data_IF_466077568243
#
_entry.id   IF_466077568243
#
_cell.length_a   1.000
_cell.length_b   1.000
_cell.length_c   1.000
_cell.angle_alpha   90.00
_cell.angle_beta   90.00
_cell.angle_gamma   90.00
#
_symmetry.space_group_name_H-M   'P 1'
#
loop_
_entity.id
_entity.type
_entity.pdbx_description
1 polymer ?
#
# COMPACT_ATOMS: atom_id res chain seq x y z
N UNK A 1 -26.27 27.30 -0.76
CA UNK A 1 -24.91 27.65 -0.04
C UNK A 1 -24.02 26.38 -0.52
N UNK A 2 -22.43 26.77 -0.42
CA UNK A 2 -21.57 26.41 -0.88
C UNK A 2 -20.91 25.36 0.04
N UNK A 3 -20.57 23.75 -0.97
CA UNK A 3 -20.58 22.94 0.27
C UNK A 3 -18.95 23.10 0.69
N UNK A 4 -18.43 22.60 2.02
CA UNK A 4 -17.49 22.49 2.83
C UNK A 4 -16.44 22.04 1.97
N UNK A 5 -14.91 22.05 1.48
CA UNK A 5 -14.24 21.28 0.99
C UNK A 5 -13.36 21.06 1.56
N UNK A 6 -12.33 20.09 1.89
CA UNK A 6 -11.24 19.50 2.70
C UNK A 6 -10.11 20.83 2.46
N UNK A 7 -9.98 21.37 1.00
CA UNK A 7 -9.01 22.13 0.79
C UNK A 7 -9.04 23.16 1.91
N UNK A 8 -10.41 23.25 2.72
CA UNK A 8 -11.07 24.22 3.37
C UNK A 8 -10.34 24.46 4.64
N UNK A 9 -10.02 23.48 4.90
CA UNK A 9 -9.90 22.65 6.62
C UNK A 9 -8.22 22.32 6.72
N UNK A 10 -7.72 22.98 7.75
CA UNK A 10 -6.72 22.83 8.56
C UNK A 10 -7.05 21.15 9.45
N UNK A 11 -6.00 20.34 9.44
CA UNK A 11 -6.43 19.05 9.76
C UNK A 11 -5.24 19.22 10.83
N UNK A 12 -5.38 18.99 12.42
CA UNK A 12 -4.41 18.78 13.20
C UNK A 12 -4.70 17.51 13.82
N UNK A 13 -3.05 16.78 14.09
CA UNK A 13 -3.29 15.48 14.43
C UNK A 13 -2.71 15.75 15.42
N UNK A 14 -2.85 14.90 17.01
CA UNK A 14 -1.72 15.16 18.10
C UNK A 14 -1.69 13.68 18.71
N UNK A 15 -0.47 13.11 18.94
CA UNK A 15 -0.31 11.79 19.61
C UNK A 15 0.02 12.58 21.00
N UNK A 16 -0.50 11.98 22.16
CA UNK A 16 0.02 12.14 23.35
C UNK A 16 1.02 11.48 23.78
N UNK A 17 2.30 11.92 24.74
CA UNK A 17 2.82 10.89 24.97
C UNK A 17 2.92 9.32 25.21
N UNK A 18 1.42 9.51 26.52
CA UNK A 18 1.43 8.58 27.57
C UNK A 18 0.12 8.01 26.39
N UNK A 19 -0.27 8.05 25.49
CA UNK A 19 -1.66 7.49 24.68
C UNK A 19 -1.06 6.52 23.22
N UNK A 20 -1.93 5.33 23.12
CA UNK A 20 -1.41 5.32 21.57
C UNK A 20 -2.69 5.60 20.76
N UNK A 21 -3.45 6.66 20.82
CA UNK A 21 -4.64 6.94 20.45
C UNK A 21 -3.98 8.33 19.53
N UNK A 22 -4.23 8.27 18.50
CA UNK A 22 -4.39 9.96 17.81
C UNK A 22 -5.33 10.72 17.62
N UNK A 23 -5.29 11.94 18.40
CA UNK A 23 -6.45 12.51 18.27
C UNK A 23 -6.66 13.45 16.85
N UNK A 24 -7.79 13.25 16.12
CA UNK A 24 -7.63 14.51 15.21
C UNK A 24 -8.84 15.46 15.69
N UNK A 25 -8.43 16.77 15.06
CA UNK A 25 -9.19 18.24 14.84
C UNK A 25 -9.16 18.65 13.62
N UNK A 26 -10.64 19.10 13.11
CA UNK A 26 -11.01 19.56 11.84
C UNK A 26 -10.92 21.17 12.42
N UNK A 27 -9.87 22.14 11.72
CA UNK A 27 -10.27 23.78 12.14
C UNK A 27 -10.77 24.16 10.96
N UNK A 28 -11.22 25.49 10.56
CA UNK A 28 -11.19 26.11 9.47
C UNK A 28 -11.00 27.98 9.93
N UNK A 29 -9.72 28.49 9.59
CA UNK A 29 -9.47 29.96 10.13
C UNK A 29 -9.97 29.55 11.20
N UNK A 30 -8.59 28.68 12.19
CA UNK A 30 -8.10 28.31 13.39
C UNK A 30 -9.41 28.30 14.29
N UNK A 31 -10.92 27.85 13.73
CA UNK A 31 -11.55 27.96 14.81
C UNK A 31 -11.94 26.23 14.80
N UNK A 32 -12.04 25.30 15.19
CA UNK A 32 -12.91 24.12 15.18
C UNK A 32 -14.19 23.59 15.00
N UNK A 33 -13.91 22.82 13.89
CA UNK A 33 -15.37 22.41 13.07
C UNK A 33 -16.51 21.60 13.86
N UNK A 34 -17.53 21.29 14.66
CA UNK A 34 -17.91 20.54 14.87
C UNK A 34 -18.20 19.83 13.91
N UNK A 35 -18.09 18.59 14.08
CA UNK A 35 -18.36 17.18 13.33
C UNK A 35 -18.41 15.89 14.25
N UNK A 36 -19.05 14.91 12.59
CA UNK A 36 -19.81 13.66 13.33
C UNK A 36 -19.49 12.48 12.86
N UNK A 37 -18.68 11.64 13.44
CA UNK A 37 -18.52 10.14 13.06
C UNK A 37 -19.74 9.74 12.77
N UNK A 38 -19.72 9.11 10.84
CA UNK A 38 -20.61 8.13 10.50
C UNK A 38 -20.32 7.33 10.37
N UNK A 39 -21.38 6.29 11.26
CA UNK A 39 -21.06 4.91 11.16
C UNK A 39 -21.95 4.16 10.87
N UNK A 40 -22.52 4.37 9.47
CA UNK A 40 -23.46 3.23 8.99
C UNK A 40 -22.86 2.72 8.06
N UNK A 41 -23.78 1.47 7.77
CA UNK A 41 -22.81 0.56 6.54
C UNK A 41 -22.00 1.66 5.41
N UNK A 42 -22.84 2.41 4.42
CA UNK A 42 -22.38 3.25 3.13
C UNK A 42 -20.82 4.31 4.04
N UNK A 43 -21.48 4.85 5.04
CA UNK A 43 -19.93 5.47 5.82
C UNK A 43 -18.50 4.57 6.05
N UNK A 44 -18.62 3.86 6.32
CA UNK A 44 -17.94 2.70 7.01
C UNK A 44 -17.64 1.88 6.07
N UNK A 45 -18.31 1.64 4.41
CA UNK A 45 -17.63 1.07 3.53
C UNK A 45 -16.92 2.36 2.48
N UNK A 46 -17.61 3.43 2.70
CA UNK A 46 -16.71 4.65 2.19
C UNK A 46 -15.23 5.16 2.91
N UNK A 47 -15.03 4.74 3.81
CA UNK A 47 -13.96 4.85 4.96
C UNK A 47 -13.09 3.61 5.12
N UNK A 48 -13.69 2.59 4.45
CA UNK A 48 -12.61 1.14 4.01
C UNK A 48 -11.94 1.14 2.88
N UNK A 49 -12.88 1.96 1.73
CA UNK A 49 -12.25 2.23 0.28
C UNK A 49 -11.08 3.71 1.12
N UNK A 50 -11.25 4.26 1.93
CA UNK A 50 -9.81 5.13 2.19
C UNK A 50 -8.62 4.54 2.32
N UNK A 51 -8.51 3.18 3.09
CA UNK A 51 -7.82 2.73 3.43
C UNK A 51 -7.41 2.21 2.25
N UNK A 52 -7.74 1.84 1.46
CA UNK A 52 -7.30 0.89 -0.17
C UNK A 52 -7.06 2.10 -0.53
N UNK A 53 -7.23 3.05 -1.13
CA UNK A 53 -6.84 4.79 -1.79
C UNK A 53 -5.77 4.72 -1.44
N UNK A 54 -5.31 4.93 0.38
CA UNK A 54 -4.12 5.52 0.97
C UNK A 54 -2.97 4.38 0.64
N UNK A 55 -3.39 3.08 0.69
CA UNK A 55 -2.38 2.11 0.14
C UNK A 55 -1.41 2.04 -1.13
N UNK A 56 -3.32 2.53 -2.56
CA UNK A 56 -2.36 2.31 -3.77
C UNK A 56 -1.68 3.78 -3.77
N UNK A 57 -1.90 4.81 -3.28
CA UNK A 57 -1.53 6.14 -3.23
C UNK A 57 0.46 5.47 -2.72
N UNK A 58 0.60 5.35 -2.11
CA UNK A 58 1.89 4.94 -1.57
C UNK A 58 2.29 4.02 -2.39
N UNK A 59 1.86 3.14 -2.92
CA UNK A 59 2.97 2.36 -4.25
C UNK A 59 2.34 2.78 -5.21
N UNK A 60 2.15 3.50 -6.10
CA UNK A 60 2.50 4.42 -7.07
C UNK A 60 3.37 5.35 -6.81
N UNK A 61 3.45 6.19 -5.30
CA UNK A 61 4.28 6.67 -5.38
C UNK A 61 5.96 6.06 -5.29
N UNK A 62 5.75 5.29 -4.26
CA UNK A 62 7.08 4.26 -4.46
C UNK A 62 7.54 3.66 -5.64
N UNK A 63 7.04 3.54 -6.49
CA UNK A 63 7.26 3.27 -7.80
C UNK A 63 7.70 3.87 -8.75
N UNK A 64 6.97 5.43 -8.47
CA UNK A 64 7.71 6.29 -9.48
C UNK A 64 8.80 6.57 -8.98
N UNK A 65 9.08 7.13 -7.49
CA UNK A 65 10.36 7.22 -6.74
C UNK A 65 11.34 6.48 -7.39
N UNK A 66 11.03 4.91 -8.11
CA UNK A 66 11.92 3.96 -8.23
C UNK A 66 12.40 4.02 -9.12
N UNK A 67 11.80 4.78 -10.53
CA UNK A 67 11.42 5.01 -11.85
C UNK A 67 12.54 5.91 -11.90
N UNK A 68 12.50 7.55 -10.72
CA UNK A 68 13.06 8.54 -11.37
C UNK A 68 14.78 7.75 -10.44
N UNK A 69 14.76 7.17 -9.87
CA UNK A 69 16.47 6.19 -9.86
C UNK A 69 17.01 6.04 -11.09
N UNK A 70 16.24 5.37 -11.68
CA UNK A 70 16.54 4.59 -13.18
C UNK A 70 16.70 6.03 -14.16
N UNK A 71 16.01 6.64 -14.32
CA UNK A 71 16.42 7.90 -15.37
C UNK A 71 17.89 8.81 -15.05
N UNK A 72 17.82 8.41 -13.72
CA UNK A 72 19.89 9.67 -13.50
C UNK A 72 20.72 8.38 -13.38
N UNK A 73 20.40 7.48 -14.13
CA UNK A 73 21.46 6.35 -14.89
C UNK A 73 21.14 6.22 -15.73
N UNK A 74 22.34 7.01 -16.86
CA UNK A 74 22.15 6.35 -18.34
C UNK A 74 22.96 4.98 -18.68
N UNK A 75 22.61 3.97 -19.42
CA UNK A 75 22.77 2.91 -19.69
C UNK A 75 23.39 3.08 -20.48
N UNK A 76 24.47 2.82 -20.44
CA UNK A 76 25.93 2.93 -21.21
C UNK A 76 26.25 1.61 -21.79
N UNK A 77 25.50 0.05 -20.77
CA UNK A 77 25.33 -0.72 -20.99
C UNK A 77 24.83 -1.55 -20.83
N UNK A 78 24.41 -2.68 -21.88
CA UNK A 78 23.51 -3.77 -21.42
C UNK A 78 24.08 -5.13 -20.40
N UNK A 79 24.31 -4.34 -19.46
CA UNK A 79 24.81 -5.08 -18.28
C UNK A 79 24.16 -5.18 -17.11
N UNK A 80 23.40 -6.25 -17.45
CA UNK A 80 22.48 -6.62 -15.98
C UNK A 80 23.63 -5.74 -14.26
N UNK A 81 22.47 -4.97 -14.21
CA UNK A 81 23.06 -3.95 -12.84
C UNK A 81 22.72 -5.30 -12.24
N UNK A 82 24.01 -5.44 -11.42
CA UNK A 82 23.84 -6.27 -10.41
C UNK A 82 23.55 -5.70 -9.05
N UNK A 83 22.48 -6.38 -8.30
CA UNK A 83 22.39 -5.69 -7.40
C UNK A 83 23.24 -5.98 -6.04
N UNK A 84 23.43 -4.55 -5.61
CA UNK A 84 24.69 -4.49 -4.73
C UNK A 84 24.47 -3.94 -3.31
N UNK A 85 24.41 -5.35 -1.91
CA UNK A 85 23.64 -4.66 -0.71
C UNK A 85 24.83 -3.71 -0.41
N UNK A 86 25.96 -3.69 -0.53
CA UNK A 86 26.74 -2.96 -0.17
C UNK A 86 26.64 -1.20 -0.78
N UNK A 87 26.11 -0.98 -1.86
CA UNK A 87 25.80 -0.20 -2.71
C UNK A 87 23.79 1.04 -2.49
N UNK A 88 24.31 1.82 -1.46
CA UNK A 88 23.41 2.72 -0.58
C UNK A 88 22.09 3.02 -1.80
N UNK A 89 21.75 3.37 -2.80
CA UNK A 89 21.36 3.66 -4.23
C UNK A 89 20.44 1.94 -4.50
N UNK A 90 21.65 0.81 -4.76
CA UNK A 90 20.57 -0.06 -4.94
C UNK A 90 19.76 -1.04 -3.72
N UNK A 91 20.24 -0.69 -2.35
CA UNK A 91 19.23 -1.01 -1.28
C UNK A 91 18.34 0.49 -1.22
N UNK A 92 18.43 1.94 -1.40
CA UNK A 92 16.90 2.09 -1.42
C UNK A 92 15.88 2.30 -2.59
N UNK A 93 16.48 2.23 -3.91
CA UNK A 93 15.77 1.09 -5.24
C UNK A 93 15.05 0.03 -4.71
N UNK A 94 15.37 -0.82 -4.26
CA UNK A 94 15.03 -2.53 -3.90
C UNK A 94 14.22 -2.05 -2.66
N UNK A 95 14.19 -1.32 -1.35
CA UNK A 95 13.26 -1.17 -0.56
C UNK A 95 12.02 -0.41 -1.24
N UNK A 96 12.04 0.49 -2.33
CA UNK A 96 10.80 1.25 -2.83
C UNK A 96 9.95 -0.11 -3.17
N UNK A 97 10.96 -0.99 -4.19
CA UNK A 97 10.07 -2.09 -5.02
C UNK A 97 9.50 -2.77 -4.16
N UNK A 98 10.22 -3.61 -2.57
CA UNK A 98 9.51 -4.25 -2.19
C UNK A 98 8.48 -3.51 -1.84
N UNK A 99 8.56 -1.99 -1.15
CA UNK A 99 7.42 -1.56 -0.58
C UNK A 99 6.02 -1.29 -1.24
N UNK A 100 6.48 -1.02 -2.68
CA UNK A 100 5.05 -1.06 -3.24
C UNK A 100 4.42 -2.37 -3.93
N UNK A 101 5.21 -3.51 -4.03
CA UNK A 101 4.82 -5.24 -4.20
C UNK A 101 4.03 -4.97 -2.54
N UNK A 102 4.41 -4.99 -1.58
CA UNK A 102 3.77 -5.01 -0.27
C UNK A 102 2.62 -4.57 0.05
N UNK A 103 2.43 -3.14 -0.52
CA UNK A 103 1.04 -2.30 -0.39
C UNK A 103 0.13 -2.82 -1.08
N UNK A 104 0.86 -2.81 -2.31
CA UNK A 104 -0.21 -3.06 -3.15
C UNK A 104 -1.04 -4.70 -2.95
N UNK A 105 -0.38 -5.19 -2.65
CA UNK A 105 -0.67 -6.74 -2.17
C UNK A 105 -1.61 -6.48 -1.27
N UNK A 106 -1.37 -5.91 -0.14
CA UNK A 106 -1.75 -5.91 1.02
C UNK A 106 -3.71 -5.01 0.38
N UNK A 107 -3.45 -4.52 -0.77
CA UNK A 107 -5.12 -3.95 -1.16
C UNK A 107 -5.87 -5.55 -1.57
N UNK A 108 -5.63 -6.47 -1.83
CA UNK A 108 -5.95 -7.44 -1.76
C UNK A 108 -6.10 -9.03 -1.12
N UNK A 109 -5.50 -9.13 0.25
CA UNK A 109 -5.30 -9.00 1.20
C UNK A 109 -6.46 -9.26 1.56
N UNK A 110 -6.91 -10.17 2.33
CA UNK A 110 -8.36 -10.47 3.86
C UNK A 110 -7.49 -10.02 4.77
N UNK A 111 -8.20 -9.12 5.84
CA UNK A 111 -7.74 -8.79 6.76
C UNK A 111 -8.78 -8.08 7.93
N UNK A 112 -8.42 -8.40 9.25
CA UNK A 112 -9.30 -8.27 10.10
C UNK A 112 -8.95 -6.53 10.60
N UNK A 113 -10.16 -6.07 10.25
CA UNK A 113 -10.99 -4.65 10.25
C UNK A 113 -10.90 -4.03 8.66
N UNK A 114 -10.87 -4.49 7.69
CA UNK A 114 -11.14 -3.84 6.10
C UNK A 114 -12.05 -5.09 5.33
N UNK A 115 -13.35 -4.40 5.36
CA UNK A 115 -14.96 -5.32 4.75
C UNK A 115 -14.11 -5.07 3.14
N UNK A 116 -13.73 -3.55 2.99
CA UNK A 116 -13.54 -3.62 1.36
C UNK A 116 -13.37 -4.39 0.58
N UNK A 117 -13.79 -4.71 -0.44
CA UNK A 117 -12.92 -5.41 -1.53
C UNK A 117 -12.44 -4.83 -2.76
N UNK A 118 -11.83 -5.49 -3.32
CA UNK A 118 -11.92 -5.10 -5.06
C UNK A 118 -12.51 -6.25 -6.06
N UNK A 119 -13.30 -6.15 -6.54
CA UNK A 119 -13.72 -7.93 -7.11
C UNK A 119 -12.77 -7.71 -8.52
N UNK A 120 -11.82 -8.61 -8.33
CA UNK A 120 -11.13 -9.40 -9.06
C UNK A 120 -11.14 -9.42 -10.67
N UNK A 121 -13.04 -9.90 -10.83
CA UNK A 121 -13.48 -10.24 -12.11
C UNK A 121 -14.06 -8.71 -12.94
N UNK A 122 -14.34 -7.83 -11.96
CA UNK A 122 -14.29 -6.41 -12.07
C UNK A 122 -13.04 -5.60 -12.87
N UNK A 123 -11.93 -6.16 -11.96
CA UNK A 123 -10.47 -5.86 -12.15
C UNK A 123 -9.97 -6.10 -13.57
N UNK A 124 -9.91 -7.30 -13.97
CA UNK A 124 -10.02 -8.18 -15.16
C UNK A 124 -10.35 -7.23 -16.28
N UNK A 125 -11.88 -7.76 -16.18
CA UNK A 125 -12.93 -6.56 -17.20
C UNK A 125 -12.11 -5.30 -17.74
N UNK A 126 -11.73 -4.56 -16.79
CA UNK A 126 -11.06 -3.24 -16.70
C UNK A 126 -10.16 -3.01 -17.34
N UNK A 127 -8.65 -3.45 -16.50
CA UNK A 127 -7.09 -4.01 -17.19
C UNK A 127 -7.29 -5.03 -18.36
N UNK A 128 -7.76 -5.91 -19.06
CA UNK A 128 -7.45 -6.86 -19.69
C UNK A 128 -7.10 -8.34 -19.69
N UNK A 129 -6.54 -8.93 -20.07
CA UNK A 129 -5.74 -9.88 -19.52
C UNK A 129 -4.37 -10.17 -19.55
N UNK A 130 -3.83 -9.39 -20.51
CA UNK A 130 -2.24 -8.95 -20.07
C UNK A 130 -2.05 -8.57 -18.80
N UNK A 131 -2.41 -7.67 -18.47
CA UNK A 131 -2.47 -6.74 -17.31
C UNK A 131 -2.70 -7.04 -15.82
N UNK A 132 -3.97 -7.99 -16.08
CA UNK A 132 -4.56 -9.33 -15.27
C UNK A 132 -3.03 -10.13 -15.09
N UNK A 133 -2.78 -10.32 -15.82
CA UNK A 133 -1.47 -11.37 -16.14
C UNK A 133 -0.26 -10.91 -15.07
N UNK A 134 -0.03 -9.77 -15.47
CA UNK A 134 0.99 -9.13 -14.68
C UNK A 134 0.24 -8.71 -12.58
N UNK A 135 -1.11 -8.46 -12.55
CA UNK A 135 -1.20 -8.28 -11.35
C UNK A 135 -1.41 -9.63 -10.44
N UNK A 136 -1.51 -10.76 -11.09
CA UNK A 136 -1.18 -12.22 -10.78
C UNK A 136 0.15 -12.34 -10.37
N UNK A 137 1.31 -12.18 -11.42
CA UNK A 137 2.85 -11.99 -10.99
C UNK A 137 3.05 -10.81 -9.85
N UNK A 138 3.04 -10.16 -9.55
CA UNK A 138 2.83 -9.26 -8.49
C UNK A 138 2.28 -9.85 -7.07
N UNK A 139 1.25 -10.68 -7.69
CA UNK A 139 0.39 -11.19 -5.87
C UNK A 139 1.77 -12.27 -5.58
N UNK A 140 1.73 -13.30 -6.54
CA UNK A 140 2.67 -13.72 -6.45
C UNK A 140 4.30 -13.98 -6.24
N UNK A 141 4.89 -12.53 -6.41
CA UNK A 141 6.41 -12.39 -6.46
C UNK A 141 5.99 -11.53 -4.46
N UNK A 142 4.83 -11.25 -3.62
CA UNK A 142 4.44 -10.58 -2.56
C UNK A 142 4.57 -11.90 -1.93
N UNK A 143 3.89 -13.00 -2.40
CA UNK A 143 3.39 -13.89 -1.35
C UNK A 143 4.98 -14.97 -1.47
N UNK A 144 5.55 -15.25 -2.81
CA UNK A 144 6.40 -16.12 -2.84
C UNK A 144 7.86 -16.07 -2.65
N UNK A 145 7.92 -14.32 -2.49
CA UNK A 145 9.46 -13.85 -2.40
C UNK A 145 9.42 -13.24 -1.28
N UNK A 146 8.45 -11.94 -0.98
CA UNK A 146 8.65 -11.00 -0.13
C UNK A 146 8.73 -11.19 0.86
N UNK A 147 7.28 -12.22 1.14
CA UNK A 147 6.70 -12.58 2.57
C UNK A 147 7.28 -13.89 2.83
N UNK A 148 7.25 -14.85 2.43
CA UNK A 148 7.67 -16.49 2.61
C UNK A 148 9.43 -16.39 1.75
N UNK A 149 9.85 -16.63 1.91
CA UNK A 149 11.36 -17.34 1.11
C UNK A 149 11.08 -18.35 0.34
N UNK A 150 10.04 -18.83 -0.73
CA UNK A 150 9.49 -19.76 -1.33
C UNK A 150 10.19 -19.58 -2.91
N UNK A 151 10.05 -20.60 -3.46
CA UNK A 151 10.46 -20.19 -5.00
C UNK A 151 9.90 -18.73 -5.71
N UNK A 152 11.06 -18.66 -6.06
CA UNK A 152 10.86 -17.05 -7.27
C UNK A 152 11.79 -17.04 -7.91
N UNK A 153 11.89 -16.26 -9.35
CA UNK A 153 12.89 -16.09 -10.05
C UNK A 153 13.68 -15.02 -9.61
N UNK A 154 13.48 -14.08 -8.37
CA UNK A 154 14.23 -13.37 -8.20
C UNK A 154 15.51 -13.50 -7.00
N UNK A 155 15.18 -14.63 -6.64
CA UNK A 155 15.93 -15.01 -5.34
C UNK A 155 16.38 -17.25 -5.43
N UNK A 156 17.54 -17.28 -5.45
CA UNK A 156 17.62 -18.72 -5.13
C UNK A 156 19.15 -18.81 -3.97
N UNK A 157 18.92 -19.69 -3.24
CA UNK A 157 20.10 -20.14 -2.57
C UNK A 157 20.52 -21.83 -3.04
N UNK A 158 21.75 -21.96 -2.93
CA UNK A 158 22.13 -23.58 -3.55
C UNK A 158 23.66 -23.18 -2.68
N UNK A 159 24.25 -24.51 -2.15
CA UNK A 159 25.31 -25.28 -1.58
C UNK A 159 26.44 -25.57 -2.55
N UNK A 160 27.35 -24.92 -2.70
CA UNK A 160 27.97 -25.28 -3.85
C UNK A 160 29.49 -25.73 -3.36
N UNK A 161 30.13 -26.46 -4.17
CA UNK A 161 31.01 -27.38 -3.50
C UNK A 161 32.16 -26.71 -4.18
N UNK A 162 33.10 -26.23 -4.00
CA UNK A 162 34.37 -25.36 -4.81
C UNK A 162 35.54 -26.07 -4.52
N UNK A 163 36.23 -26.44 -5.84
CA UNK A 163 37.74 -26.95 -5.92
C UNK A 163 38.50 -25.88 -6.06
N UNK A 164 39.70 -25.73 -5.80
CA UNK A 164 41.08 -24.45 -6.17
C UNK A 164 41.28 -24.96 -7.38
N UNK A 165 41.40 -24.22 -8.39
CA UNK A 165 41.66 -24.37 -9.81
C UNK A 165 43.27 -24.43 -9.71
N UNK A 166 44.12 -23.96 -8.88
CA UNK A 166 46.00 -24.03 -8.92
C UNK A 166 45.96 -25.53 -8.62
N UNK A 167 44.88 -26.13 -7.29
CA UNK A 167 45.64 -27.32 -6.74
C UNK A 167 46.09 -27.25 -5.42
N UNK A 168 46.45 -25.77 -4.96
CA UNK A 168 47.12 -25.33 -3.94
C UNK A 168 46.31 -25.54 -2.10
N UNK A 169 44.78 -25.42 -2.22
CA UNK A 169 44.17 -25.68 -1.27
C UNK A 169 43.56 -26.82 -1.80
N UNK A 170 42.71 -27.44 -0.17
CA UNK A 170 41.73 -28.48 -0.13
C UNK A 170 40.42 -27.77 -0.70
N UNK A 171 39.29 -28.15 -1.11
CA UNK A 171 38.25 -28.04 -1.44
C UNK A 171 37.01 -27.41 -0.60
N UNK A 172 36.07 -27.13 -0.92
CA UNK A 172 35.43 -26.03 0.93
C UNK A 172 33.77 -26.40 -0.10
N UNK A 173 32.75 -26.61 0.67
CA UNK A 173 31.68 -25.82 0.51
C UNK A 173 31.23 -24.53 0.70
N UNK A 174 30.18 -23.98 0.02
CA UNK A 174 30.17 -21.68 0.05
C UNK A 174 28.15 -22.70 0.61
N UNK A 175 27.40 -21.78 1.50
CA UNK A 175 26.17 -21.41 1.28
C UNK A 175 26.22 -20.63 0.08
N UNK A 176 25.51 -20.30 -0.58
CA UNK A 176 25.57 -18.66 -1.72
C UNK A 176 24.21 -18.43 -2.00
N UNK A 177 23.90 -17.13 -1.62
CA UNK A 177 22.73 -16.73 -2.89
C UNK A 177 22.50 -15.45 -3.42
N UNK A 178 22.40 -15.98 -4.61
CA UNK A 178 22.08 -14.81 -5.58
C UNK A 178 20.51 -14.18 -5.78
N UNK A 179 20.76 -12.94 -6.27
CA UNK A 179 19.44 -12.18 -6.33
C UNK A 179 19.63 -11.58 -7.78
N UNK A 180 18.65 -12.06 -8.28
CA UNK A 180 17.79 -11.25 -9.82
C UNK A 180 17.34 -10.75 -9.10
N UNK A 181 17.33 -9.35 -8.00
CA UNK A 181 16.73 -8.78 -7.37
C UNK A 181 15.87 -7.33 -7.96
N UNK A 182 16.24 -7.44 -9.35
CA UNK A 182 15.80 -6.34 -10.44
C UNK A 182 13.93 -6.31 -11.04
N UNK A 183 13.13 -6.01 -10.54
CA UNK A 183 12.48 -5.59 -11.65
C UNK A 183 12.90 -4.81 -12.64
N UNK A 184 12.54 -4.98 -14.10
CA UNK A 184 12.91 -4.19 -15.04
C UNK A 184 12.18 -2.85 -15.03
N UNK A 185 12.70 -1.50 -15.33
CA UNK A 185 12.15 -0.44 -16.08
C UNK A 185 11.19 -0.46 -16.45
N UNK A 186 10.91 -1.36 -17.66
CA UNK A 186 9.55 -1.79 -18.09
C UNK A 186 8.27 -2.33 -17.27
N UNK A 187 8.65 -3.44 -16.53
CA UNK A 187 7.73 -3.66 -15.65
C UNK A 187 7.87 -2.57 -14.59
N UNK A 188 8.52 -1.98 -14.10
CA UNK A 188 7.77 -0.65 -13.15
C UNK A 188 6.83 0.29 -14.03
N UNK A 189 7.39 0.29 -15.05
CA UNK A 189 5.95 1.39 -15.77
C UNK A 189 4.62 0.73 -15.96
N UNK A 190 4.67 -0.81 -16.31
CA UNK A 190 3.82 -1.64 -16.24
C UNK A 190 2.85 -1.69 -15.00
N UNK A 191 3.62 -1.92 -13.50
CA UNK A 191 3.04 -2.34 -12.30
C UNK A 191 2.57 -0.56 -12.26
N UNK A 192 3.13 0.66 -12.26
CA UNK A 192 2.59 2.10 -12.10
C UNK A 192 1.43 2.35 -12.79
N UNK A 193 1.20 1.95 -14.24
CA UNK A 193 -0.19 1.96 -14.86
C UNK A 193 -1.02 0.62 -14.26
N UNK A 194 -0.70 -0.35 -13.43
CA UNK A 194 -1.50 -1.54 -12.86
C UNK A 194 -2.05 -0.94 -12.01
N UNK A 195 -1.21 -0.01 -10.68
CA UNK A 195 -1.82 0.61 -9.68
C UNK A 195 -2.65 1.49 -10.01
N UNK A 196 -2.70 2.43 -10.55
CA UNK A 196 -3.09 3.44 -11.47
C UNK A 196 -5.03 3.26 -11.33
N UNK A 197 -4.55 1.97 -12.36
CA UNK A 197 -6.58 1.32 -12.50
C UNK A 197 -6.99 1.02 -11.47
N UNK A 198 -5.97 -0.09 -10.66
CA UNK A 198 -6.72 -0.61 -9.47
C UNK A 198 -7.24 0.79 -8.67
N UNK A 199 -6.15 1.67 -8.83
CA UNK A 199 -6.85 3.04 -7.64
C UNK A 199 -8.10 4.08 -8.40
N UNK A 200 -8.63 3.76 -9.79
CA UNK A 200 -9.25 4.18 -10.23
C UNK A 200 -10.77 3.28 -10.11
N UNK A 201 -10.61 1.70 -9.60
CA UNK A 201 -11.99 0.98 -9.75
C UNK A 201 -12.05 1.56 -8.12
N UNK A 202 -10.77 0.94 -7.64
CA UNK A 202 -11.34 1.65 -6.01
C UNK A 202 -12.38 2.67 -6.07
N UNK A 203 -11.65 3.82 -6.41
CA UNK A 203 -12.58 5.59 -6.01
C UNK A 203 -13.67 5.36 -7.08
N UNK A 204 -13.87 4.73 -7.92
CA UNK A 204 -15.51 4.31 -8.34
C UNK A 204 -15.85 3.37 -7.63
N UNK A 205 -15.60 2.75 -6.35
CA UNK A 205 -16.51 1.57 -5.71
C UNK A 205 -16.52 2.47 -4.24
N UNK A 206 -15.97 3.64 -3.96
CA UNK A 206 -15.81 4.56 -3.34
C UNK A 206 -16.85 5.84 -3.26
N UNK A 207 -16.93 6.39 -4.85
CA UNK A 207 -17.97 7.28 -4.76
C UNK A 207 -19.56 6.54 -5.04
N UNK A 208 -19.66 4.90 -4.69
CA UNK A 208 -20.76 4.35 -5.00
C UNK A 208 -20.96 4.69 -3.94
N UNK A 209 -19.83 4.32 -2.85
CA UNK A 209 -20.63 4.11 -1.25
C UNK A 209 -21.13 5.70 -0.58
N UNK A 210 -20.43 6.20 -1.24
CA UNK A 210 -20.32 8.32 -0.77
C UNK A 210 -21.65 8.23 -1.51
N UNK A 211 -22.37 7.62 -2.66
CA UNK A 211 -23.55 8.38 -3.32
C UNK A 211 -24.83 7.45 -2.51
N UNK A 212 -24.55 6.59 -1.87
CA UNK A 212 -25.56 5.75 -1.59
C UNK A 212 -25.48 6.72 0.05
N UNK A 213 -24.47 7.29 1.20
CA UNK A 213 -24.06 7.80 2.31
C UNK A 213 -25.16 8.83 2.12
N UNK A 214 -24.52 9.26 0.91
CA UNK A 214 -25.79 11.10 0.54
C UNK A 214 -27.27 10.58 0.90
N UNK A 215 -27.99 9.60 0.24
CA UNK A 215 -28.97 9.89 -0.13
C UNK A 215 -29.38 9.08 1.23
N UNK A 216 -28.64 8.47 2.40
CA UNK A 216 -28.98 8.06 4.25
C UNK A 216 -29.41 9.53 4.88
N UNK A 217 -28.38 10.53 4.12
CA UNK A 217 -28.39 12.06 4.89
C UNK A 217 -29.32 12.97 4.45
N UNK A 218 -29.66 12.35 3.34
CA UNK A 218 -31.28 13.50 3.07
C UNK A 218 -31.67 13.38 3.67
N UNK A 219 -32.36 12.02 4.23
CA UNK A 219 -33.48 11.47 5.07
C UNK A 219 -33.19 11.87 6.01
N UNK A 220 -31.81 11.98 7.03
CA UNK A 220 -31.46 12.26 8.31
C UNK A 220 -32.14 13.77 8.66
N UNK A 221 -32.62 13.62 10.40
CA UNK A 221 -32.63 15.14 10.96
C UNK A 221 -31.08 15.51 11.10
N UNK A 222 -31.15 16.99 10.05
CA UNK A 222 -29.34 17.10 10.86
C UNK A 222 -29.80 17.96 12.31
N UNK A 223 -30.53 18.57 12.72
CA UNK A 223 -30.84 18.57 14.07
C UNK A 223 -30.39 18.18 15.06
N UNK A 224 -31.08 16.74 14.55
CA UNK A 224 -30.30 15.65 15.75
C UNK A 224 -29.30 15.42 15.82
N UNK A 225 -28.83 14.91 14.49
CA UNK A 225 -27.64 14.49 14.41
C UNK A 225 -26.52 15.41 14.52
N UNK A 226 -26.29 16.69 14.71
CA UNK A 226 -25.52 17.93 15.34
C UNK A 226 -25.41 17.85 16.86
N UNK A 227 -26.85 17.12 17.51
CA UNK A 227 -26.67 16.85 18.86
C UNK A 227 -24.98 16.46 19.45
N UNK A 228 -24.78 15.06 18.50
CA UNK A 228 -23.57 14.48 18.75
C UNK A 228 -22.47 14.46 18.16
N UNK A 229 -22.30 16.36 17.96
CA UNK A 229 -21.36 16.48 16.98
C UNK A 229 -20.20 16.81 18.41
N UNK A 230 -18.82 16.68 17.98
CA UNK A 230 -17.35 16.39 18.87
C UNK A 230 -16.60 17.57 17.79
N UNK A 231 -16.17 17.95 18.00
CA UNK A 231 -14.06 18.74 17.72
C UNK A 231 -13.49 18.23 17.64
N UNK A 232 -13.18 16.64 18.33
CA UNK A 232 -11.86 16.10 18.77
C UNK A 232 -12.60 14.77 18.05
N UNK A 233 -11.92 13.68 17.51
CA UNK A 233 -11.77 12.38 16.94
C UNK A 233 -10.37 11.51 17.48
N UNK A 234 -10.81 10.17 18.51
CA UNK A 234 -9.44 9.78 18.41
C UNK A 234 -9.63 8.38 17.32
N UNK A 235 -8.73 8.38 16.93
CA UNK A 235 -8.36 7.38 15.95
C UNK A 235 -7.04 5.89 16.65
N UNK A 236 -7.22 4.65 16.34
CA UNK A 236 -6.67 3.77 16.69
C UNK A 236 -7.45 2.61 17.98
N UNK A 237 -7.60 1.87 17.87
CA UNK A 237 -8.42 0.90 18.72
C UNK A 237 -7.96 0.25 19.52
N UNK A 238 -8.44 0.40 21.14
CA UNK A 238 -7.76 -0.24 22.27
C UNK A 238 -7.76 -2.33 22.17
N UNK A 239 -9.01 -2.61 21.59
CA UNK A 239 -9.15 -3.77 21.37
C UNK A 239 -7.87 -4.38 20.71
N UNK A 240 -6.87 -4.35 20.18
CA UNK A 240 -5.66 -4.79 19.82
C UNK A 240 -4.43 -4.64 20.77
N UNK A 241 -5.15 -4.17 22.05
CA UNK A 241 -3.61 -4.22 23.13
C UNK A 241 -4.73 -5.42 24.93
N UNK A 242 -5.94 -5.47 24.52
CA UNK A 242 -6.54 -6.47 25.57
C UNK A 242 -5.92 -7.86 26.01
N UNK A 243 -5.12 -8.43 25.90
CA UNK A 243 -4.80 -9.71 25.98
C UNK A 243 -5.26 -10.97 26.23
N UNK A 244 -6.67 -10.08 26.88
CA UNK A 244 -7.93 -10.99 27.50
C UNK A 244 -9.15 -11.00 26.52
N UNK A 245 -8.98 -10.28 25.49
CA UNK A 245 -10.38 -10.18 24.49
C UNK A 245 -10.08 -10.95 23.28
N UNK A 246 -9.00 -11.33 22.83
CA UNK A 246 -8.54 -12.48 21.77
C UNK A 246 -7.69 -13.48 22.36
N UNK A 247 -8.80 -14.84 22.28
CA UNK A 247 -8.74 -15.96 22.77
C UNK A 247 -7.14 -16.33 23.14
#
# INVERSE_FOLDING_TARGET
>A
MEQLKLTDLEINKTKPHNSNRLIVSFLRGGKPCPSIELTSKSARKAAEHQLLTKDLEHAISSIEFALSLYAERQPEDNNIVKYDKNNIDHLIKHNFILSSIITYGKCFATAKGRNARLPEQKLRKIIGDDLFAFHEQILNLRNNWVAHCGKSQMETAKTIFITDPLGEKAPEYICHTSFAAEISFEDLIIFCKLCKAVLNLNTSLQNEALSALNRELQKTDMHELLKSAKTKFFYHNEQLLDPQKNN
#
